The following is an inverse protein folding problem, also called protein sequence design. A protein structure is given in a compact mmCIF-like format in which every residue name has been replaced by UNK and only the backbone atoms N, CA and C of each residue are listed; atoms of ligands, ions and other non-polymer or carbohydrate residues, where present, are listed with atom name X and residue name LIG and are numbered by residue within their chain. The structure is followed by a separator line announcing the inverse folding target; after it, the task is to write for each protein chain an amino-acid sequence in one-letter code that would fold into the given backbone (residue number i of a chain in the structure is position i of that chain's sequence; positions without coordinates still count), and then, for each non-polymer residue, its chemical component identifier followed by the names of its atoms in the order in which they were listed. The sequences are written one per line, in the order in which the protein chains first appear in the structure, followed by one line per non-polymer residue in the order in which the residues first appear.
data_IF_437361372960
#
_entry.id   IF_437361372960
#
_cell.length_a   1.000
_cell.length_b   1.000
_cell.length_c   1.000
_cell.angle_alpha   90.00
_cell.angle_beta   90.00
_cell.angle_gamma   90.00
#
_symmetry.space_group_name_H-M   'P 1'
#
loop_
_entity.id
_entity.type
_entity.pdbx_description
1 polymer ?
#
# COMPACT_ATOMS: atom_id res chain seq x y z
N UNK A 1 -20.79 -9.02 -5.43
CA UNK A 1 -20.44 -7.70 -5.40
C UNK A 1 -20.33 -7.08 -6.91
N UNK A 2 -21.10 -6.22 -7.10
CA UNK A 2 -20.45 -5.53 -8.77
C UNK A 2 -19.70 -5.14 -9.05
N UNK A 3 -19.17 -5.57 -9.79
CA UNK A 3 -17.71 -5.61 -9.84
C UNK A 3 -17.03 -4.04 -10.72
N UNK A 4 -18.31 -3.07 -11.22
CA UNK A 4 -18.14 -2.33 -11.91
C UNK A 4 -17.78 -0.79 -10.81
N UNK A 5 -18.32 -1.70 -9.65
CA UNK A 5 -18.38 -0.01 -8.60
C UNK A 5 -16.26 -0.30 -7.46
N UNK A 6 -15.73 -1.63 -8.33
CA UNK A 6 -14.52 -1.46 -7.23
C UNK A 6 -13.49 -0.01 -7.98
N UNK A 7 -12.54 0.48 -6.93
CA UNK A 7 -11.28 1.00 -7.77
C UNK A 7 -10.42 0.72 -6.99
N UNK A 8 -9.05 1.04 -6.96
CA UNK A 8 -7.65 0.89 -6.43
C UNK A 8 -7.17 -0.62 -6.48
N UNK A 9 -7.30 -1.41 -5.64
CA UNK A 9 -6.13 -2.52 -5.96
C UNK A 9 -7.35 -3.98 -5.84
N UNK A 10 -8.35 -3.24 -5.48
CA UNK A 10 -9.36 -4.31 -6.09
C UNK A 10 -9.91 -4.41 -7.45
N UNK A 11 -10.36 -3.27 -7.89
CA UNK A 11 -10.05 -3.18 -9.04
C UNK A 11 -8.83 -3.77 -9.98
N UNK A 12 -7.65 -3.73 -9.70
CA UNK A 12 -6.67 -3.83 -10.43
C UNK A 12 -6.57 -5.35 -10.15
N UNK A 13 -7.03 -6.04 -9.30
CA UNK A 13 -6.69 -7.37 -8.98
C UNK A 13 -8.11 -8.35 -10.06
N UNK A 14 -8.82 -7.37 -10.28
CA UNK A 14 -10.24 -7.69 -10.62
C UNK A 14 -9.76 -7.71 -12.18
N UNK A 15 -9.62 -6.99 -12.81
CA UNK A 15 -9.45 -6.29 -14.21
C UNK A 15 -7.98 -7.32 -14.95
N UNK A 16 -7.20 -7.63 -13.96
CA UNK A 16 -5.56 -7.97 -14.52
C UNK A 16 -6.39 -10.00 -14.59
N UNK A 17 -7.19 -10.28 -13.68
CA UNK A 17 -7.45 -11.74 -13.14
C UNK A 17 -6.78 -12.47 -12.49
N UNK A 18 -5.97 -11.51 -11.38
CA UNK A 18 -5.23 -11.83 -10.37
C UNK A 18 -5.88 -11.98 -8.92
N UNK A 19 -5.83 -13.22 -8.77
CA UNK A 19 -5.87 -13.96 -7.69
C UNK A 19 -5.06 -13.41 -6.35
N UNK A 20 -5.47 -13.36 -5.13
CA UNK A 20 -4.30 -12.64 -4.19
C UNK A 20 -4.56 -14.04 -3.03
N UNK A 21 -3.61 -14.49 -2.65
CA UNK A 21 -3.11 -15.46 -1.26
C UNK A 21 -3.46 -15.11 -0.52
N UNK A 22 -3.19 -13.54 -0.27
CA UNK A 22 -3.87 -12.75 0.86
C UNK A 22 -4.65 -11.70 0.62
N UNK A 23 -5.72 -11.56 1.27
CA UNK A 23 -7.03 -10.80 0.70
C UNK A 23 -6.32 -9.22 0.84
N UNK A 24 -6.89 -8.63 0.11
CA UNK A 24 -6.73 -7.15 0.31
C UNK A 24 -7.25 -6.60 1.62
N UNK A 25 -6.11 -6.02 2.61
CA UNK A 25 -7.32 -5.61 4.00
C UNK A 25 -8.42 -4.58 3.93
N UNK A 26 -8.34 -4.24 3.27
CA UNK A 26 -8.66 -2.63 2.15
C UNK A 26 -9.27 -3.12 0.99
N UNK A 27 -10.60 -2.62 0.68
CA UNK A 27 -11.32 -2.78 -0.47
C UNK A 27 -11.90 -1.69 -0.40
N UNK A 28 -11.55 -0.73 -1.75
CA UNK A 28 -11.95 0.38 -2.38
C UNK A 28 -13.20 0.12 -3.25
N UNK A 29 -14.52 1.10 -3.14
CA UNK A 29 -15.46 0.91 -3.53
C UNK A 29 -15.96 2.41 -4.28
N UNK A 30 -16.90 2.44 -5.08
CA UNK A 30 -17.96 4.19 -5.57
C UNK A 30 -19.35 3.50 -4.47
N UNK A 31 -19.38 4.53 -4.31
CA UNK A 31 -21.26 4.79 -3.61
C UNK A 31 -21.54 6.18 -3.65
N UNK A 32 -23.07 5.93 -2.87
CA UNK A 32 -23.17 7.04 -3.08
C UNK A 32 -23.09 8.39 -1.91
N UNK A 33 -22.15 8.02 -0.87
CA UNK A 33 -21.81 8.53 0.09
C UNK A 33 -20.27 8.01 0.49
N UNK A 34 -19.65 8.70 1.29
CA UNK A 34 -18.52 8.28 2.18
C UNK A 34 -18.97 7.61 2.96
N UNK A 35 -18.11 6.16 3.34
CA UNK A 35 -18.55 5.50 4.70
C UNK A 35 -17.20 4.43 4.43
N UNK A 36 -16.75 3.85 6.03
CA UNK A 36 -15.87 2.87 6.19
C UNK A 36 -16.95 1.86 6.83
N UNK A 37 -16.63 0.52 6.59
CA UNK A 37 -17.56 -0.90 7.34
C UNK A 37 -16.36 -1.77 7.27
N UNK A 38 -16.03 -2.02 8.74
CA UNK A 38 -14.97 -3.61 8.97
C UNK A 38 -16.02 -4.72 9.45
N UNK A 39 -15.49 -5.94 8.68
CA UNK A 39 -16.04 -7.02 8.67
C UNK A 39 -15.07 -7.90 8.76
N UNK A 40 -15.03 -9.09 9.25
CA UNK A 40 -13.69 -10.41 9.39
C UNK A 40 -12.47 -9.97 8.90
N UNK A 41 -12.03 -8.76 9.95
CA UNK A 41 -10.57 -7.84 9.45
C UNK A 41 -10.99 -7.55 8.08
N UNK A 42 -11.36 -7.20 7.25
CA UNK A 42 -11.85 -6.73 5.81
C UNK A 42 -12.04 -5.21 6.01
N UNK A 43 -11.36 -3.97 5.84
CA UNK A 43 -12.34 -3.07 5.54
C UNK A 43 -12.92 -2.60 4.45
N UNK A 44 -14.16 -2.12 4.26
CA UNK A 44 -14.48 -1.57 2.73
C UNK A 44 -14.70 -0.36 2.78
N UNK A 45 -14.25 0.34 2.15
CA UNK A 45 -14.37 1.88 2.14
C UNK A 45 -14.89 2.14 0.71
N UNK A 46 -15.49 3.03 1.04
CA UNK A 46 -16.93 3.71 0.01
C UNK A 46 -16.41 5.13 0.10
N UNK A 47 -16.28 5.41 -1.40
CA UNK A 47 -15.80 6.74 -1.51
C UNK A 47 -16.89 7.22 -2.62
N UNK A 48 -16.84 8.52 -3.32
CA UNK A 48 -17.92 9.26 -3.68
C UNK A 48 -18.11 9.45 -5.30
N UNK A 49 -18.78 9.21 -5.99
CA UNK A 49 -17.84 8.95 -7.74
C UNK A 49 -17.19 10.40 -8.01
N UNK A 50 -17.47 11.57 -7.24
CA UNK A 50 -15.80 12.42 -7.40
C UNK A 50 -14.50 12.16 -7.56
N UNK A 51 -14.50 10.96 -6.78
CA UNK A 51 -13.15 10.23 -6.61
C UNK A 51 -12.94 8.90 -7.37
N UNK A 52 -13.64 8.75 -8.50
CA UNK A 52 -13.53 7.78 -8.84
C UNK A 52 -12.31 7.87 -10.28
N UNK A 53 -11.62 7.11 -10.41
CA UNK A 53 -10.36 7.24 -11.20
C UNK A 53 -10.68 7.14 -12.76
N UNK A 54 -10.11 7.24 -13.31
CA UNK A 54 -9.80 6.67 -14.36
C UNK A 54 -9.83 5.32 -14.57
N UNK A 55 -10.71 4.70 -15.67
CA UNK A 55 -10.91 3.35 -15.60
C UNK A 55 -9.34 2.48 -16.61
N UNK A 56 -8.78 3.14 -16.53
CA UNK A 56 -7.25 2.62 -17.06
C UNK A 56 -6.15 2.16 -15.94
N UNK A 57 -5.40 1.40 -16.08
CA UNK A 57 -4.19 1.01 -15.31
C UNK A 57 -3.50 2.31 -14.49
N UNK A 58 -3.35 3.04 -14.90
CA UNK A 58 -2.63 4.48 -14.78
C UNK A 58 -3.59 5.05 -13.62
N UNK A 59 -4.91 5.24 -13.60
CA UNK A 59 -5.85 5.46 -12.82
C UNK A 59 -6.20 4.54 -11.23
N UNK A 60 -6.06 3.71 -11.70
CA UNK A 60 -6.35 2.57 -10.51
C UNK A 60 -4.56 2.30 -9.40
N UNK A 61 -3.94 2.67 -10.44
CA UNK A 61 -2.24 2.43 -10.03
C UNK A 61 -2.56 3.49 -9.42
N UNK A 62 -2.60 5.01 -9.66
CA UNK A 62 -2.57 6.00 -8.58
C UNK A 62 -3.51 5.86 -7.61
N UNK A 63 -4.79 5.68 -7.76
CA UNK A 63 -5.71 5.56 -6.79
C UNK A 63 -5.32 4.53 -5.57
N UNK A 64 -4.65 3.49 -5.82
CA UNK A 64 -3.85 2.47 -4.74
C UNK A 64 -2.84 2.90 -4.08
N UNK A 65 -1.52 3.72 -5.27
CA UNK A 65 -0.63 4.45 -4.54
C UNK A 65 -0.37 5.54 -3.58
N UNK A 66 -1.82 6.23 -3.59
CA UNK A 66 -2.17 7.55 -3.04
C UNK A 66 -3.48 7.31 -1.84
N UNK A 67 -4.42 7.04 -2.13
CA UNK A 67 -5.20 6.44 -0.98
C UNK A 67 -5.51 4.95 -0.29
N UNK A 68 -5.02 3.94 -0.97
CA UNK A 68 -5.03 2.90 -0.14
C UNK A 68 -3.41 2.38 0.75
N UNK A 69 -3.83 1.63 1.68
CA UNK A 69 -2.08 0.83 2.05
C UNK A 69 -1.44 -0.09 0.77
N UNK A 70 -0.63 0.12 0.52
CA UNK A 70 0.80 -0.44 -0.32
C UNK A 70 0.11 -2.06 -0.32
N UNK A 71 0.12 -2.84 -1.16
CA UNK A 71 -0.07 -4.56 -1.73
C UNK A 71 1.19 -4.56 -1.97
N UNK A 72 2.47 -5.23 -1.94
CA UNK A 72 3.25 -5.67 -2.67
C UNK A 72 2.94 -7.39 -3.34
N UNK A 73 2.24 -8.12 -2.56
CA UNK A 73 1.81 -9.35 -3.44
C UNK A 73 0.90 -8.55 -4.59
N UNK A 74 -0.28 -7.76 -4.97
CA UNK A 74 -0.91 -7.05 -5.63
C UNK A 74 -0.14 -6.60 -6.60
N UNK A 75 0.82 -5.56 -5.97
CA UNK A 75 1.78 -4.88 -7.37
C UNK A 75 2.83 -6.25 -7.97
N UNK A 76 3.22 -7.01 -7.56
CA UNK A 76 4.07 -8.01 -8.20
C UNK A 76 3.14 -8.45 -8.95
N UNK A 77 2.15 -9.36 -8.76
CA UNK A 77 1.09 -9.96 -9.52
C UNK A 77 0.61 -9.46 -10.32
N UNK A 78 -0.19 -7.77 -10.51
CA UNK A 78 -0.26 -7.45 -11.43
C UNK A 78 0.75 -6.61 -12.06
N UNK A 79 1.63 -6.30 -12.16
CA UNK A 79 3.02 -6.20 -13.22
C UNK A 79 3.54 -7.82 -14.09
N UNK A 80 3.50 -8.33 -12.98
CA UNK A 80 3.79 -9.63 -14.44
C UNK A 80 2.53 -9.86 -15.23
N UNK A 81 1.60 -9.04 -15.09
CA UNK A 81 0.29 -9.29 -16.46
C UNK A 81 0.11 -8.38 -17.17
N UNK A 82 0.72 -6.91 -16.76
CA UNK A 82 0.74 -5.82 -18.16
C UNK A 82 2.07 -5.93 -18.51
N UNK A 83 1.96 -5.40 -19.81
CA UNK A 83 2.43 -4.71 -20.67
C UNK A 83 3.53 -3.84 -20.04
N UNK A 84 5.00 -3.80 -19.76
CA UNK A 84 5.66 -2.73 -19.50
C UNK A 84 5.80 -1.48 -20.18
N UNK A 85 5.39 -1.47 -21.08
CA UNK A 85 5.40 -0.20 -21.97
C UNK A 85 4.14 0.59 -21.70
N UNK A 86 3.16 0.20 -21.16
CA UNK A 86 1.95 1.42 -20.28
C UNK A 86 3.05 1.88 -18.97
N UNK A 87 3.27 1.33 -18.22
CA UNK A 87 4.16 2.50 -17.46
C UNK A 87 5.36 3.32 -17.59
N UNK A 88 5.87 2.64 -18.76
CA UNK A 88 7.09 3.64 -19.88
C UNK A 88 6.36 4.79 -20.26
N UNK A 89 5.23 4.55 -21.15
CA UNK A 89 4.49 5.58 -21.55
C UNK A 89 3.95 6.67 -20.65
N UNK A 90 3.50 5.96 -19.03
CA UNK A 90 2.79 6.77 -17.95
C UNK A 90 4.16 7.77 -17.69
N UNK A 91 5.32 7.29 -17.18
CA UNK A 91 6.36 8.12 -17.26
C UNK A 91 6.67 8.81 -18.00
N UNK A 92 6.88 8.81 -19.33
CA UNK A 92 7.09 9.93 -20.45
C UNK A 92 6.06 10.84 -20.45
N UNK A 93 4.18 10.90 -20.10
CA UNK A 93 4.08 11.51 -20.10
C UNK A 93 3.78 12.24 -18.77
N UNK A 94 4.24 12.31 -17.66
CA UNK A 94 4.40 12.59 -16.26
C UNK A 94 5.71 12.51 -15.75
N UNK A 95 7.23 13.06 -16.39
CA UNK A 95 8.12 12.50 -15.81
C UNK A 95 8.52 12.65 -14.29
N UNK A 96 7.49 14.15 -13.62
CA UNK A 96 7.65 14.71 -12.49
C UNK A 96 6.50 14.26 -11.87
N UNK A 97 5.81 13.14 -11.94
CA UNK A 97 4.76 12.70 -11.48
C UNK A 97 5.24 11.47 -10.90
N UNK A 98 4.43 11.60 -8.99
CA UNK A 98 5.23 11.27 -7.78
C UNK A 98 4.72 9.37 -8.10
N UNK A 99 3.77 9.74 -8.54
CA UNK A 99 2.97 8.18 -8.42
C UNK A 99 3.41 7.32 -9.78
N UNK A 100 3.39 8.09 -11.08
CA UNK A 100 4.05 7.57 -11.89
C UNK A 100 5.59 7.13 -11.37
N UNK A 101 6.25 7.70 -11.19
CA UNK A 101 8.07 7.53 -10.29
C UNK A 101 7.73 6.23 -9.58
N UNK A 102 6.98 6.16 -8.61
CA UNK A 102 6.75 5.28 -7.56
C UNK A 102 6.60 4.10 -8.10
N UNK A 103 5.69 3.85 -8.98
CA UNK A 103 4.74 2.61 -10.07
C UNK A 103 5.96 2.34 -10.87
N UNK A 104 6.79 3.21 -11.34
CA UNK A 104 8.11 3.07 -11.88
C UNK A 104 9.12 1.79 -11.11
N UNK A 105 9.26 2.52 -10.26
CA UNK A 105 10.17 1.99 -9.02
C UNK A 105 9.70 0.86 -8.64
N UNK A 106 8.88 0.47 -8.12
CA UNK A 106 8.14 -0.60 -7.49
C UNK A 106 8.09 -1.75 -8.71
N UNK A 107 7.66 -1.39 -9.99
CA UNK A 107 7.86 -2.38 -10.95
C UNK A 107 9.04 -3.04 -11.07
N UNK A 108 9.91 -2.20 -11.58
CA UNK A 108 11.62 -2.76 -11.45
C UNK A 108 12.20 -3.38 -10.51
N UNK A 109 11.21 -2.89 -9.26
CA UNK A 109 11.99 -3.84 -7.73
C UNK A 109 11.44 -5.21 -7.82
N UNK A 110 10.39 -5.22 -8.02
CA UNK A 110 9.34 -6.30 -7.52
C UNK A 110 9.52 -7.41 -8.60
N UNK A 111 9.66 -7.12 -9.97
CA UNK A 111 10.31 -7.79 -11.44
C UNK A 111 11.64 -8.24 -11.59
N UNK A 112 12.64 -7.05 -10.97
CA UNK A 112 13.76 -7.14 -11.67
C UNK A 112 14.14 -7.19 -12.84
N UNK A 113 12.72 -6.51 -13.57
CA UNK A 113 12.68 -5.74 -15.06
C UNK A 113 13.21 -4.56 -15.06
N UNK A 114 14.16 -3.86 -16.24
CA UNK A 114 14.03 -2.68 -16.15
C UNK A 114 13.18 -1.93 -16.81
N UNK A 115 12.61 -1.18 -17.43
CA UNK A 115 11.63 -0.47 -17.95
C UNK A 115 12.67 0.48 -19.29
N UNK A 116 12.64 0.43 -20.19
CA UNK A 116 13.01 1.04 -21.23
C UNK A 116 12.24 2.56 -21.44
N UNK A 117 12.74 3.68 -21.19
CA UNK A 117 12.27 4.53 -20.62
C UNK A 117 12.70 5.99 -21.59
N UNK A 118 11.51 6.13 -22.56
CA UNK A 118 12.24 7.29 -23.70
C UNK A 118 12.26 9.06 -22.50
N UNK A 119 12.06 8.87 -21.92
CA UNK A 119 11.56 9.98 -20.66
C UNK A 119 12.62 9.88 -19.68
N UNK A 120 13.30 10.04 -18.84
CA UNK A 120 13.79 10.02 -17.67
C UNK A 120 13.09 10.77 -16.23
N UNK A 121 12.65 10.22 -15.30
CA UNK A 121 12.32 10.38 -14.12
C UNK A 121 12.89 12.04 -13.93
N UNK A 122 12.05 12.61 -13.22
CA UNK A 122 12.15 14.29 -13.48
C UNK A 122 11.91 14.66 -11.54
N UNK A 123 12.18 15.57 -11.03
CA UNK A 123 11.55 16.57 -9.75
C UNK A 123 12.37 16.26 -8.59
N UNK A 124 11.65 16.30 -7.71
CA UNK A 124 12.36 16.04 -6.05
C UNK A 124 12.20 14.34 -5.62
N UNK A 125 12.89 13.90 -5.07
CA UNK A 125 12.51 12.86 -3.88
C UNK A 125 11.59 12.24 -3.40
N UNK A 126 10.61 11.45 -3.61
CA UNK A 126 9.16 11.09 -2.53
C UNK A 126 9.60 9.46 -2.31
N UNK A 127 8.90 9.53 -1.33
CA UNK A 127 9.20 7.73 -0.63
C UNK A 127 7.99 7.15 -1.17
N UNK A 128 8.76 5.50 -1.19
CA UNK A 128 8.02 4.49 -1.82
C UNK A 128 6.45 3.83 -1.04
N UNK A 129 7.01 4.24 0.69
CA UNK A 129 5.83 4.20 0.95
C UNK A 129 5.21 5.24 2.10
N UNK A 130 4.16 5.74 2.60
CA UNK A 130 3.83 6.67 2.79
C UNK A 130 3.98 6.15 4.79
N UNK A 131 5.04 6.80 5.54
CA UNK A 131 5.24 6.56 6.74
C UNK A 131 4.43 6.69 7.91
N UNK A 132 3.13 7.29 7.67
CA UNK A 132 1.75 7.54 8.38
C UNK A 132 1.31 6.41 8.22
N UNK A 133 1.01 5.40 7.24
CA UNK A 133 0.42 4.49 6.87
C UNK A 133 0.49 3.45 7.17
N UNK A 134 2.25 2.98 7.27
CA UNK A 134 2.83 1.80 6.85
C UNK A 134 3.92 1.86 7.70
N UNK A 135 4.72 1.06 8.86
CA UNK A 135 6.20 1.05 8.71
C UNK A 135 7.36 1.00 7.72
N UNK A 136 8.00 1.96 8.04
CA UNK A 136 8.74 2.30 6.98
C UNK A 136 10.21 2.59 7.58
N UNK A 137 11.71 2.97 6.78
CA UNK A 137 12.83 2.94 7.30
C UNK A 137 12.96 4.07 8.40
N UNK A 138 13.90 4.39 9.19
CA UNK A 138 14.03 5.14 10.31
C UNK A 138 14.50 6.10 9.31
N UNK A 139 14.43 7.58 9.90
CA UNK A 139 15.23 8.72 9.28
C UNK A 139 16.87 8.62 8.58
N UNK A 140 17.30 8.94 7.78
CA UNK A 140 18.31 8.43 7.18
C UNK A 140 19.06 6.73 6.72
N UNK A 141 18.14 6.03 6.74
CA UNK A 141 18.07 4.61 6.28
C UNK A 141 17.60 4.64 5.07
N UNK A 142 16.70 5.55 4.48
CA UNK A 142 16.02 5.14 3.54
C UNK A 142 17.42 5.36 2.12
N UNK A 143 17.31 4.63 1.33
CA UNK A 143 18.13 4.36 0.21
C UNK A 143 17.70 5.35 -1.10
N UNK A 144 17.98 6.40 -1.78
CA UNK A 144 17.91 7.48 -2.93
C UNK A 144 17.89 6.78 -3.89
N UNK A 145 17.44 6.43 -4.99
CA UNK A 145 17.07 5.88 -6.01
C UNK A 145 17.26 6.76 -6.77
N UNK A 146 18.42 6.88 -7.82
CA UNK A 146 18.58 7.97 -8.30
C UNK A 146 18.09 8.10 -10.01
N UNK A 147 17.76 6.95 -10.49
CA UNK A 147 16.95 6.39 -11.82
C UNK A 147 15.14 7.02 -11.51
N UNK A 148 14.65 6.93 -10.02
CA UNK A 148 13.84 7.19 -10.42
C UNK A 148 13.40 8.12 -9.33
N UNK A 149 14.43 8.90 -9.03
CA UNK A 149 13.51 9.94 -8.10
C UNK A 149 13.17 9.39 -6.66
N UNK A 150 13.37 8.31 -6.45
CA UNK A 150 12.53 7.72 -5.10
C UNK A 150 13.51 7.46 -4.11
N UNK A 151 12.91 7.73 -2.59
CA UNK A 151 13.77 7.15 -1.59
C UNK A 151 13.05 5.79 -0.90
N UNK A 152 14.05 4.69 -0.97
CA UNK A 152 13.41 3.39 -1.07
C UNK A 152 13.41 3.26 0.61
N UNK A 153 12.25 3.58 0.88
CA UNK A 153 11.88 3.79 2.70
C UNK A 153 11.19 2.15 2.96
N UNK A 154 11.29 1.38 2.05
CA UNK A 154 10.72 -0.24 2.49
C UNK A 154 11.54 -0.12 3.98
N UNK A 155 11.17 -1.79 4.91
CA UNK A 155 11.17 -2.18 5.60
C UNK A 155 12.11 -3.70 5.40
N UNK A 156 12.51 -3.46 4.61
CA UNK A 156 13.14 -4.39 3.89
C UNK A 156 13.57 -4.56 2.33
N UNK A 157 13.88 -6.05 2.00
CA UNK A 157 14.47 -6.14 0.48
C UNK A 157 13.67 -6.90 -0.24
N UNK A 158 13.50 -7.10 -1.40
CA UNK A 158 13.13 -7.09 -2.39
C UNK A 158 12.52 -9.15 -2.01
N UNK A 159 13.58 -10.01 -1.25
CA UNK A 159 13.59 -11.24 -0.89
C UNK A 159 12.84 -11.23 0.34
N UNK A 160 12.57 -10.29 1.51
CA UNK A 160 11.56 -10.08 2.42
C UNK A 160 11.13 -9.31 2.69
N UNK A 161 10.22 -8.23 2.57
CA UNK A 161 9.75 -6.82 3.04
C UNK A 161 8.63 -7.15 3.63
N UNK A 162 8.57 -7.12 4.82
CA UNK A 162 7.39 -7.63 6.12
C UNK A 162 6.47 -5.89 6.14
N UNK A 163 5.37 -5.61 4.90
CA UNK A 163 4.62 -4.45 5.02
C UNK A 163 3.87 -4.63 6.75
N UNK A 164 4.25 -3.73 7.45
CA UNK A 164 3.57 -4.02 8.62
C UNK A 164 2.42 -2.34 8.80
N UNK A 165 1.38 -2.35 8.84
CA UNK A 165 0.10 -1.25 8.70
C UNK A 165 0.49 -0.59 10.34
N UNK A 166 0.06 0.78 10.40
CA UNK A 166 0.06 1.28 11.24
C UNK A 166 -1.76 1.83 11.89
N UNK A 167 -1.90 0.86 11.93
CA UNK A 167 -3.63 1.38 12.58
C UNK A 167 -3.64 1.65 13.91
N UNK A 168 -4.50 2.31 14.42
CA UNK A 168 -4.76 3.10 16.04
C UNK A 168 -4.15 2.08 16.94
N UNK A 169 -4.78 0.91 16.77
CA UNK A 169 -3.95 -0.53 17.98
C UNK A 169 -2.52 -0.56 17.41
N UNK A 170 -2.18 -0.86 16.13
CA UNK A 170 -0.39 -1.42 16.49
C UNK A 170 0.18 0.44 16.76
N UNK A 171 -0.17 1.57 16.46
CA UNK A 171 0.82 2.51 17.08
C UNK A 171 0.30 2.75 18.71
N UNK A 172 -0.39 2.25 19.13
CA UNK A 172 -0.53 2.48 20.31
C UNK A 172 0.32 1.52 21.17
N UNK A 173 0.10 0.14 20.53
CA UNK A 173 0.72 -0.84 20.86
C UNK A 173 2.59 -0.37 20.87
N UNK A 174 3.20 -0.10 20.05
CA UNK A 174 4.37 0.36 19.47
C UNK A 174 4.57 1.79 20.85
N UNK A 175 3.66 2.40 21.19
CA UNK A 175 4.31 3.01 22.06
C UNK A 175 4.07 2.60 23.23
N UNK A 176 3.67 1.59 23.51
CA UNK A 176 3.69 0.98 25.13
C UNK A 176 5.23 0.81 25.78
N UNK A 177 5.49 1.15 26.71
CA UNK A 177 6.71 0.52 26.95
C UNK A 177 6.23 -1.11 27.37
N UNK A 178 7.30 -1.65 27.66
CA UNK A 178 7.68 -2.91 28.00
C UNK A 178 6.93 -3.12 29.31
N UNK A 179 7.25 -2.50 30.26
CA UNK A 179 6.97 -2.05 31.60
C UNK A 179 5.23 -1.89 31.93
N UNK A 180 5.13 -1.28 30.97
CA UNK A 180 3.15 -1.02 30.79
C UNK A 180 2.39 -1.84 30.53
N UNK A 181 2.54 -2.79 29.36
CA UNK A 181 2.07 -4.11 29.07
C UNK A 181 2.91 -5.33 30.10
N UNK A 182 3.49 -5.26 31.21
CA UNK A 182 4.00 -6.55 32.40
C UNK A 182 2.28 -5.79 33.38
N UNK A 183 3.07 -4.86 33.40
CA UNK A 183 1.57 -4.74 34.47
C UNK A 183 -0.31 -4.57 34.18
N UNK A 184 0.00 -4.21 32.91
CA UNK A 184 -1.44 -4.80 32.37
C UNK A 184 -1.75 -6.32 32.15
N UNK A 185 -0.93 -7.20 32.18
CA UNK A 185 -1.41 -8.50 32.06
C UNK A 185 -1.16 -8.99 33.35
N UNK A 186 -0.32 -8.53 34.59
CA UNK A 186 -0.04 -9.11 35.69
C UNK A 186 -1.62 -8.31 36.47
N UNK A 187 -2.72 -7.26 36.15
CA UNK A 187 -3.64 -7.01 36.67
C UNK A 187 -4.67 -7.47 35.72
N UNK A 188 -4.58 -8.39 34.11
CA UNK A 188 -5.87 -8.90 33.92
C UNK A 188 -5.50 -10.56 34.51
N UNK A 189 -4.18 -10.80 34.79
CA UNK A 189 -4.10 -12.28 35.94
C UNK A 189 -4.76 -12.44 36.91
N UNK A 190 -4.48 -11.24 37.68
CA UNK A 190 -4.64 -10.82 39.00
C UNK A 190 -6.30 -10.65 39.10
N UNK A 191 -7.51 -10.20 38.35
CA UNK A 191 -8.65 -9.69 37.91
C UNK A 191 -9.34 -11.35 37.59
N UNK A 192 -9.07 -12.36 36.92
CA UNK A 192 -9.38 -13.56 36.26
C UNK A 192 -9.14 -14.03 37.21
N UNK A 193 -8.75 -14.38 38.36
CA UNK A 193 -8.16 -15.17 39.77
C UNK A 193 -9.67 -15.08 40.39
N UNK A 194 -10.60 -16.69 40.44
CA UNK A 194 -11.66 -16.69 41.38
C UNK A 194 -11.50 -15.96 42.90
N UNK A 195 -12.37 -15.48 43.37
CA UNK A 195 -12.24 -15.43 45.17
C UNK A 195 -12.43 -16.48 45.34
N UNK A 196 -11.29 -17.42 46.13
CA UNK A 196 -11.68 -18.34 47.14
C UNK A 196 -12.55 -18.03 47.99
N UNK A 197 -13.93 -18.69 48.37
CA UNK A 197 -15.03 -18.67 49.04
C UNK A 197 -14.11 -19.38 50.62
#
# INVERSE_FOLDING_TARGET
MTTHNLIGGAWLATHTGVELVMPLAVQSRIGGRRSTHVADGITTETYVESMRPSSDLRGHLTFHLKHEVLHLELLSRVFAQIEPQELASWISAEPSGQYARRAGFLFEWLTGRELALDVMPAGSYVDVVDSHKLVAASEGLAEPNKRWRVRDNLPGTRAFCPLIRKTPDAQQAMQATWLQRAAQVTQRVCRSRPRLA
#
